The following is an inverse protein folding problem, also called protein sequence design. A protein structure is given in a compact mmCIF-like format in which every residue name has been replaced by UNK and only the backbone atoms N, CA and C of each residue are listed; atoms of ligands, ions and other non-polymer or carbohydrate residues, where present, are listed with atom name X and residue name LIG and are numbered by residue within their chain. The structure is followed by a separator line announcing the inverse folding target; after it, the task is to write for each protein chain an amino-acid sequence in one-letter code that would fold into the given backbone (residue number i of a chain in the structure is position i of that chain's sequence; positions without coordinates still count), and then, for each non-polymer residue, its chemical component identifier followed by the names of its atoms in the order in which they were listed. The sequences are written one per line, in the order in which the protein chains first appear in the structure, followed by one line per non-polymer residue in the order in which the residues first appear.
data_IF_113315645269
#
_entry.id   IF_113315645269
#
_cell.length_a   1.000
_cell.length_b   1.000
_cell.length_c   1.000
_cell.angle_alpha   90.00
_cell.angle_beta   90.00
_cell.angle_gamma   90.00
#
_symmetry.space_group_name_H-M   'P 1'
#
loop_
_entity.id
_entity.type
_entity.pdbx_description
1 polymer ?
#
# COMPACT_ATOMS: atom_id res chain seq x y z
N UNK A 1 108.64 57.58 33.72
CA UNK A 1 107.56 56.58 34.42
C UNK A 1 106.82 55.62 33.17
N UNK A 2 107.47 54.57 33.22
CA UNK A 2 106.72 53.74 31.91
C UNK A 2 106.11 52.45 33.00
N UNK A 3 104.47 52.46 32.35
CA UNK A 3 104.20 50.99 33.03
C UNK A 3 104.06 50.23 31.75
N UNK A 4 105.18 49.21 31.48
CA UNK A 4 104.77 47.99 30.61
C UNK A 4 103.77 47.29 31.00
N UNK A 5 102.38 46.88 30.83
CA UNK A 5 101.26 46.14 31.26
C UNK A 5 102.30 44.70 30.79
N UNK A 6 102.51 43.97 31.09
CA UNK A 6 102.45 42.23 30.88
C UNK A 6 101.51 41.82 30.25
N UNK A 7 101.30 41.52 28.89
CA UNK A 7 99.88 40.78 28.73
C UNK A 7 99.83 39.32 29.00
N UNK A 8 99.18 39.02 29.49
CA UNK A 8 98.86 37.83 30.56
C UNK A 8 98.40 36.23 29.10
N UNK A 9 99.27 35.54 29.27
CA UNK A 9 98.72 34.46 28.36
C UNK A 9 97.85 33.69 28.07
N UNK A 10 96.94 33.84 29.58
CA UNK A 10 95.50 32.71 29.64
C UNK A 10 94.46 33.10 29.53
N UNK A 11 94.55 34.42 29.05
CA UNK A 11 92.93 35.40 28.50
C UNK A 11 91.87 34.73 27.01
N UNK A 12 93.09 34.21 25.77
CA UNK A 12 92.95 33.91 24.60
C UNK A 12 91.79 32.59 24.81
N UNK A 13 92.52 31.56 25.19
CA UNK A 13 91.68 30.21 26.04
C UNK A 13 90.62 30.31 26.80
N UNK A 14 90.28 31.33 27.45
CA UNK A 14 89.34 31.32 28.56
C UNK A 14 87.79 31.97 27.64
N UNK A 15 88.31 33.08 26.69
CA UNK A 15 87.66 33.81 25.88
C UNK A 15 87.24 32.68 24.45
N UNK A 16 87.89 31.57 24.20
CA UNK A 16 87.69 30.67 23.05
C UNK A 16 86.62 29.71 23.23
N UNK A 17 86.52 29.41 24.95
CA UNK A 17 85.32 28.40 25.29
C UNK A 17 84.34 29.60 25.86
N UNK A 18 84.42 30.47 25.89
CA UNK A 18 83.42 31.35 26.35
C UNK A 18 82.42 31.51 25.18
N UNK A 19 83.18 31.36 23.75
CA UNK A 19 82.57 31.42 22.59
C UNK A 19 81.59 30.04 22.44
N UNK A 20 82.55 29.26 22.34
CA UNK A 20 82.22 27.57 22.40
C UNK A 20 81.27 27.60 22.95
N UNK A 21 80.78 27.89 24.40
CA UNK A 21 79.61 27.80 25.23
C UNK A 21 78.21 28.64 24.84
N UNK A 22 78.60 30.21 24.49
CA UNK A 22 77.59 30.44 23.96
C UNK A 22 76.99 29.75 22.25
N UNK A 23 77.61 29.36 21.83
CA UNK A 23 77.33 28.99 20.39
C UNK A 23 76.81 27.49 20.66
N UNK A 24 76.98 26.28 21.78
CA UNK A 24 76.33 25.38 22.30
C UNK A 24 74.96 25.47 22.90
N UNK A 25 75.07 26.80 23.92
CA UNK A 25 73.58 26.86 23.88
C UNK A 25 72.98 27.74 22.70
N UNK A 26 73.23 28.05 21.80
CA UNK A 26 72.68 28.42 20.94
C UNK A 26 71.93 27.25 20.71
N UNK A 27 73.08 26.42 20.00
CA UNK A 27 72.47 25.00 19.40
C UNK A 27 71.26 24.41 20.39
N UNK A 28 71.37 24.50 21.29
CA UNK A 28 70.41 23.33 22.52
C UNK A 28 69.91 24.68 22.53
N UNK A 29 69.37 25.71 22.23
CA UNK A 29 68.29 26.65 21.89
C UNK A 29 67.53 25.99 20.72
N UNK A 30 68.34 25.77 19.80
CA UNK A 30 67.77 25.41 18.63
C UNK A 30 67.03 24.16 18.20
N UNK A 31 67.89 23.11 19.05
CA UNK A 31 67.01 21.68 18.98
C UNK A 31 65.65 21.83 20.35
N UNK A 32 65.56 22.68 21.27
CA UNK A 32 65.12 22.58 21.72
C UNK A 32 63.22 22.98 20.91
N UNK A 33 63.65 23.89 20.26
CA UNK A 33 62.97 25.14 19.81
C UNK A 33 62.19 23.92 17.96
N UNK A 34 63.48 23.03 17.53
CA UNK A 34 62.96 21.84 16.56
C UNK A 34 61.77 21.00 16.96
N UNK A 35 62.47 20.40 18.67
CA UNK A 35 61.61 19.41 19.39
C UNK A 35 60.55 19.65 19.44
N UNK A 36 60.08 20.66 20.06
CA UNK A 36 58.88 21.56 20.43
C UNK A 36 57.90 21.70 18.97
N UNK A 37 58.57 22.18 18.10
CA UNK A 37 57.85 22.04 16.92
C UNK A 37 57.36 20.92 16.20
N UNK A 38 58.08 19.95 16.24
CA UNK A 38 58.03 18.21 16.16
C UNK A 38 56.71 18.11 16.96
N UNK A 39 56.61 18.19 17.99
CA UNK A 39 55.86 17.88 19.42
C UNK A 39 54.67 18.37 18.85
N UNK A 40 54.78 19.48 18.78
CA UNK A 40 53.06 20.25 18.42
C UNK A 40 52.88 19.35 17.00
N UNK A 41 53.48 19.50 15.79
CA UNK A 41 52.85 18.30 14.81
C UNK A 41 52.48 17.53 15.06
N UNK A 42 52.78 16.52 16.10
CA UNK A 42 52.79 15.00 16.58
C UNK A 42 51.17 15.22 17.15
N UNK A 43 50.99 15.85 18.15
CA UNK A 43 49.86 16.50 18.31
C UNK A 43 48.90 16.49 17.35
N UNK A 44 48.83 17.42 16.39
CA UNK A 44 48.31 17.58 15.33
C UNK A 44 48.01 16.59 14.39
N UNK A 45 48.89 15.87 14.32
CA UNK A 45 48.49 14.48 13.83
C UNK A 45 47.73 13.37 14.39
N UNK A 46 47.95 13.27 16.15
CA UNK A 46 47.25 12.47 16.65
C UNK A 46 45.52 12.68 16.80
N UNK A 47 45.53 14.02 16.98
CA UNK A 47 44.25 14.81 16.48
C UNK A 47 43.50 14.54 15.31
N UNK A 48 44.04 14.39 14.30
CA UNK A 48 43.42 13.94 13.14
C UNK A 48 42.94 12.32 13.04
N UNK A 49 44.40 11.97 13.50
CA UNK A 49 43.87 10.03 13.47
C UNK A 49 43.14 9.51 14.36
N UNK A 50 42.60 10.83 15.17
CA UNK A 50 41.10 10.78 16.61
C UNK A 50 40.07 10.85 15.78
N UNK A 51 40.22 12.18 14.83
CA UNK A 51 38.59 12.71 14.22
C UNK A 51 38.45 11.16 12.82
N UNK A 52 39.98 10.91 12.23
CA UNK A 52 39.25 9.67 11.24
C UNK A 52 38.62 8.80 12.01
N UNK A 53 38.94 8.09 13.05
CA UNK A 53 38.21 6.92 14.05
C UNK A 53 36.86 7.67 13.95
N UNK A 54 37.04 8.36 14.93
CA UNK A 54 35.53 8.80 15.16
C UNK A 54 34.24 8.80 13.79
N UNK A 55 35.05 9.84 12.53
CA UNK A 55 34.34 9.31 11.83
C UNK A 55 33.97 8.05 11.40
N UNK A 56 34.82 7.16 11.40
CA UNK A 56 34.91 6.00 10.63
C UNK A 56 33.91 5.09 11.79
N UNK A 57 33.75 4.92 13.05
CA UNK A 57 32.75 4.68 13.95
C UNK A 57 31.40 4.92 13.62
N UNK A 58 30.96 6.49 13.34
CA UNK A 58 29.78 7.10 13.15
C UNK A 58 29.33 6.83 11.45
N UNK A 59 30.27 6.52 10.55
CA UNK A 59 29.77 6.03 9.44
C UNK A 59 29.39 4.33 9.36
N UNK A 60 30.05 3.15 10.20
CA UNK A 60 29.59 2.35 10.75
C UNK A 60 28.27 2.17 11.02
N UNK A 61 28.19 3.33 12.12
CA UNK A 61 26.31 3.49 12.25
C UNK A 61 25.62 3.45 11.70
N UNK A 62 25.80 4.69 10.65
CA UNK A 62 24.79 4.45 9.86
C UNK A 62 24.88 3.45 8.61
N UNK A 63 25.96 2.64 8.10
CA UNK A 63 25.88 1.41 7.26
C UNK A 63 25.05 0.64 8.36
N UNK A 64 25.21 0.51 9.65
CA UNK A 64 24.66 -1.02 10.45
C UNK A 64 23.30 -0.20 10.40
N UNK A 65 22.36 1.34 10.55
CA UNK A 65 21.37 1.83 10.31
C UNK A 65 20.67 1.25 8.85
N UNK A 66 21.34 1.50 8.42
CA UNK A 66 21.31 1.77 6.52
C UNK A 66 20.69 -0.12 5.89
N UNK A 67 21.39 -0.91 6.62
CA UNK A 67 21.52 -2.56 6.61
C UNK A 67 20.12 -3.05 7.39
N UNK A 68 19.46 -2.06 8.78
CA UNK A 68 18.03 -2.63 9.30
C UNK A 68 17.23 -2.01 8.16
N UNK A 69 16.97 -1.06 8.07
CA UNK A 69 16.46 -0.69 6.70
C UNK A 69 16.03 -1.16 5.95
N UNK A 70 17.50 -1.96 4.85
CA UNK A 70 17.11 -2.74 3.77
C UNK A 70 16.63 -3.97 4.51
N UNK A 71 16.59 -4.83 5.19
CA UNK A 71 16.17 -6.05 5.74
C UNK A 71 14.51 -6.01 6.21
N UNK A 72 14.17 -4.49 6.67
CA UNK A 72 12.69 -4.55 7.14
C UNK A 72 12.40 -4.40 5.08
N UNK A 73 12.78 -3.40 4.43
CA UNK A 73 12.43 -3.71 3.13
C UNK A 73 12.39 -4.86 2.33
N UNK A 74 12.96 -5.76 2.83
CA UNK A 74 13.13 -7.07 2.25
C UNK A 74 11.72 -8.09 3.03
N UNK A 75 11.74 -7.91 4.08
CA UNK A 75 9.93 -8.48 4.75
C UNK A 75 9.05 -7.61 3.94
N UNK A 76 9.26 -6.62 3.91
CA UNK A 76 8.07 -6.16 3.03
C UNK A 76 7.46 -6.42 1.98
N UNK A 77 8.94 -6.26 0.78
CA UNK A 77 8.98 -7.03 -0.30
C UNK A 77 8.00 -8.77 -0.20
N UNK A 78 8.24 -9.67 0.70
CA UNK A 78 7.76 -11.06 0.75
C UNK A 78 6.76 -11.04 1.55
N UNK A 79 6.46 -9.86 2.42
CA UNK A 79 4.77 -9.56 2.37
C UNK A 79 4.25 -8.97 1.28
N UNK A 80 4.15 -8.42 0.54
CA UNK A 80 3.46 -7.95 -0.54
C UNK A 80 3.80 -9.22 -1.72
N UNK A 81 4.68 -10.05 -1.91
CA UNK A 81 4.71 -11.25 -2.94
C UNK A 81 3.64 -12.45 -1.95
N UNK A 82 3.87 -12.74 -0.79
CA UNK A 82 2.97 -13.51 -0.17
C UNK A 82 1.14 -12.90 -0.63
N UNK A 83 1.15 -11.45 -0.83
CA UNK A 83 -0.76 -11.36 -0.83
C UNK A 83 -0.86 -10.59 -2.05
N UNK A 84 0.25 -10.95 -3.04
CA UNK A 84 0.06 -10.83 -4.68
C UNK A 84 -0.29 -12.48 -4.81
N UNK A 85 0.23 -13.39 -4.44
CA UNK A 85 0.00 -14.42 -4.46
C UNK A 85 -1.39 -15.25 -4.27
N UNK A 86 -1.64 -14.53 -2.99
CA UNK A 86 -3.26 -15.08 -2.52
C UNK A 86 -4.10 -14.56 -3.58
N UNK A 87 -3.92 -13.65 -3.76
CA UNK A 87 -4.89 -12.64 -4.46
C UNK A 87 -5.08 -13.23 -5.84
N UNK A 88 -4.21 -13.71 -6.56
CA UNK A 88 -4.10 -14.20 -7.95
C UNK A 88 -4.54 -15.66 -7.77
N UNK A 89 -4.77 -16.60 -6.32
CA UNK A 89 -5.20 -17.48 -6.29
C UNK A 89 -6.57 -17.50 -6.05
N UNK A 90 -7.06 -16.75 -5.38
CA UNK A 90 -8.44 -15.91 -4.91
C UNK A 90 -9.31 -15.49 -6.67
N UNK A 91 -8.69 -14.80 -7.21
CA UNK A 91 -9.54 -14.46 -8.69
C UNK A 91 -9.76 -15.78 -9.59
N UNK A 92 -8.26 -16.75 -9.75
CA UNK A 92 -8.71 -17.88 -10.28
C UNK A 92 -9.70 -18.71 -9.63
N UNK A 93 -10.17 -18.65 -8.24
CA UNK A 93 -10.49 -19.66 -7.48
C UNK A 93 -12.52 -18.81 -7.99
N UNK A 94 -12.17 -17.41 -8.05
CA UNK A 94 -13.73 -17.05 -8.83
C UNK A 94 -13.97 -17.02 -9.77
N UNK A 95 -12.83 -17.29 -10.92
CA UNK A 95 -13.37 -17.07 -12.12
C UNK A 95 -13.86 -18.44 -12.32
N UNK A 96 -13.17 -19.15 -11.87
CA UNK A 96 -13.33 -20.95 -11.71
C UNK A 96 -14.92 -21.50 -11.54
N UNK A 97 -15.37 -20.39 -10.50
CA UNK A 97 -16.85 -20.08 -10.24
C UNK A 97 -17.83 -19.92 -11.25
N UNK A 98 -17.22 -18.50 -11.30
CA UNK A 98 -18.04 -17.89 -12.21
C UNK A 98 -18.02 -19.05 -13.97
N UNK A 99 -17.23 -19.63 -14.29
CA UNK A 99 -17.52 -20.09 -15.23
C UNK A 99 -18.15 -21.62 -14.99
N UNK A 100 -18.30 -22.55 -13.68
CA UNK A 100 -18.78 -23.84 -13.39
C UNK A 100 -20.75 -23.07 -13.13
N UNK A 101 -21.08 -21.63 -12.78
CA UNK A 101 -22.03 -21.00 -12.67
C UNK A 101 -22.61 -20.82 -14.05
N UNK A 102 -21.73 -20.58 -15.25
CA UNK A 102 -22.30 -19.70 -16.59
C UNK A 102 -22.65 -21.28 -17.10
N UNK A 103 -21.92 -22.40 -16.67
CA UNK A 103 -21.92 -23.99 -17.37
C UNK A 103 -23.69 -23.98 -16.74
N UNK A 104 -23.97 -24.40 -16.18
CA UNK A 104 -25.06 -24.47 -14.86
C UNK A 104 -26.19 -23.70 -15.96
N UNK A 105 -26.22 -21.77 -15.92
CA UNK A 105 -27.11 -21.05 -16.87
C UNK A 105 -27.11 -21.92 -17.70
N UNK A 106 -26.19 -22.17 -18.49
CA UNK A 106 -26.62 -23.27 -19.93
C UNK A 106 -27.62 -24.37 -19.91
N UNK A 107 -27.36 -25.01 -19.03
CA UNK A 107 -27.80 -26.84 -18.27
C UNK A 107 -29.66 -26.52 -18.33
N UNK A 108 -29.46 -25.39 -17.23
CA UNK A 108 -31.11 -24.43 -17.09
C UNK A 108 -31.58 -24.32 -17.81
N UNK A 109 -31.30 -23.41 -19.05
CA UNK A 109 -31.73 -22.94 -19.98
C UNK A 109 -32.28 -24.14 -21.22
N UNK A 110 -30.77 -24.89 -21.50
CA UNK A 110 -31.44 -25.90 -22.27
C UNK A 110 -32.65 -26.75 -21.96
N UNK A 111 -32.41 -26.85 -20.51
CA UNK A 111 -33.90 -27.63 -19.89
C UNK A 111 -35.36 -26.93 -19.83
N UNK A 112 -35.05 -25.91 -19.87
CA UNK A 112 -36.48 -24.61 -19.94
C UNK A 112 -36.54 -25.26 -21.72
N UNK A 113 -35.67 -24.91 -22.58
CA UNK A 113 -35.80 -25.12 -23.63
C UNK A 113 -37.08 -26.17 -24.18
N UNK A 114 -36.11 -27.67 -23.81
CA UNK A 114 -37.22 -28.60 -23.88
C UNK A 114 -38.87 -28.60 -23.21
N UNK A 115 -38.38 -28.20 -21.98
CA UNK A 115 -39.63 -28.40 -21.36
C UNK A 115 -40.83 -27.06 -22.08
N UNK A 116 -40.52 -26.41 -22.91
CA UNK A 116 -41.44 -25.46 -23.32
C UNK A 116 -41.62 -25.85 -24.89
N UNK A 117 -40.62 -26.81 -25.28
CA UNK A 117 -40.92 -27.42 -26.72
C UNK A 117 -42.15 -28.59 -26.23
N UNK A 118 -41.91 -29.46 -25.36
CA UNK A 118 -42.75 -30.43 -25.05
C UNK A 118 -44.84 -29.64 -24.29
N UNK A 119 -44.43 -28.71 -23.77
CA UNK A 119 -45.56 -27.86 -23.49
C UNK A 119 -46.58 -27.40 -24.73
N UNK A 120 -45.40 -27.21 -25.72
CA UNK A 120 -45.99 -26.41 -27.21
C UNK A 120 -46.85 -27.89 -27.84
N UNK A 121 -45.99 -28.86 -27.73
CA UNK A 121 -46.51 -30.58 -28.46
C UNK A 121 -47.42 -30.34 -27.63
N UNK A 122 -47.73 -30.40 -26.30
CA UNK A 122 -49.02 -30.71 -25.55
C UNK A 122 -50.20 -29.92 -25.93
N UNK A 123 -50.06 -28.56 -25.98
CA UNK A 123 -51.49 -27.31 -26.54
C UNK A 123 -51.40 -27.71 -27.43
N UNK A 124 -50.66 -28.09 -28.70
CA UNK A 124 -51.32 -28.46 -30.13
C UNK A 124 -52.04 -29.45 -30.08
N UNK A 125 -51.50 -30.32 -29.27
CA UNK A 125 -52.31 -32.04 -29.27
C UNK A 125 -53.84 -31.60 -28.48
N UNK A 126 -53.91 -30.69 -27.31
CA UNK A 126 -55.15 -30.47 -26.10
C UNK A 126 -55.92 -29.45 -27.33
N UNK A 127 -55.30 -28.77 -28.21
CA UNK A 127 -56.07 -27.73 -29.33
C UNK A 127 -56.75 -28.62 -30.50
N UNK A 128 -55.70 -29.84 -31.09
CA UNK A 128 -57.11 -30.67 -31.62
C UNK A 128 -58.03 -31.35 -31.47
N UNK A 129 -57.83 -32.15 -29.95
CA UNK A 129 -59.10 -32.56 -29.33
C UNK A 129 -60.45 -31.53 -28.75
N UNK A 130 -59.65 -30.33 -28.44
CA UNK A 130 -60.68 -29.64 -28.65
C UNK A 130 -61.87 -29.13 -29.79
N UNK A 131 -60.99 -29.12 -31.02
CA UNK A 131 -61.54 -28.86 -31.99
C UNK A 131 -62.63 -30.20 -32.53
N UNK A 132 -61.96 -31.31 -32.01
CA UNK A 132 -62.65 -32.31 -31.95
C UNK A 132 -63.90 -32.78 -31.92
N UNK A 133 -63.99 -32.34 -30.34
CA UNK A 133 -64.99 -32.12 -29.57
C UNK A 133 -66.29 -31.15 -29.68
N UNK A 134 -65.77 -29.34 -29.57
CA UNK A 134 -66.39 -28.80 -30.62
C UNK A 134 -66.92 -28.88 -31.46
N UNK A 135 -66.16 -30.14 -32.31
CA UNK A 135 -67.35 -30.27 -33.34
C UNK A 135 -68.58 -31.06 -33.43
N UNK A 136 -68.88 -32.09 -32.34
CA UNK A 136 -69.43 -32.73 -31.43
C UNK A 136 -70.40 -32.04 -30.96
N UNK A 137 -70.19 -30.59 -30.38
CA UNK A 137 -71.16 -30.12 -29.26
C UNK A 137 -72.27 -29.72 -30.07
N UNK A 138 -72.82 -30.03 -30.69
CA UNK A 138 -74.22 -29.96 -31.51
C UNK A 138 -75.09 -31.70 -31.80
N UNK A 139 -75.50 -31.41 -31.32
CA UNK A 139 -76.15 -33.28 -31.39
C UNK A 139 -75.77 -34.21 -30.44
N UNK A 140 -76.83 -33.75 -28.93
CA UNK A 140 -77.55 -34.97 -28.34
C UNK A 140 -78.86 -34.39 -28.24
N UNK A 141 -79.87 -34.77 -29.18
CA UNK A 141 -81.61 -35.19 -28.78
C UNK A 141 -81.61 -35.66 -28.42
N UNK A 142 -82.07 -35.48 -27.06
CA UNK A 142 -82.89 -36.30 -26.07
C UNK A 142 -83.93 -37.46 -26.90
N UNK A 143 -84.31 -38.04 -26.90
CA UNK A 143 -85.69 -39.12 -28.10
C UNK A 143 -86.95 -38.96 -27.24
N UNK A 144 -87.65 -37.89 -28.26
CA UNK A 144 -89.10 -38.00 -28.18
C UNK A 144 -89.87 -38.50 -29.35
N UNK A 145 -90.21 -39.36 -29.57
CA UNK A 145 -91.02 -40.07 -30.34
C UNK A 145 -92.33 -39.28 -30.49
N UNK A 146 -92.94 -38.22 -31.24
CA UNK A 146 -94.20 -38.36 -32.16
C UNK A 146 -93.56 -37.63 -33.34
N UNK A 147 -94.80 -38.23 -34.11
CA UNK A 147 -95.42 -37.73 -35.68
C UNK A 147 -94.63 -36.25 -36.47
N UNK A 148 -94.53 -36.98 -38.08
CA UNK A 148 -94.91 -36.30 -39.13
C UNK A 148 -94.05 -35.19 -39.76
N UNK A 149 -93.64 -36.03 -41.41
CA UNK A 149 -94.06 -34.79 -42.51
C UNK A 149 -93.33 -33.19 -42.51
N UNK A 150 -92.50 -32.86 -43.61
CA UNK A 150 -92.36 -32.36 -44.34
C UNK A 150 -91.80 -30.70 -44.16
N UNK A 151 -90.51 -31.03 -44.33
CA UNK A 151 -90.38 -29.39 -45.72
C UNK A 151 -89.24 -29.28 -46.35
N UNK A 152 -88.88 -29.80 -47.51
CA UNK A 152 -87.54 -29.57 -47.67
C UNK A 152 -87.34 -27.99 -48.16
N UNK A 153 -86.20 -27.63 -49.06
CA UNK A 153 -85.79 -26.46 -49.72
C UNK A 153 -84.93 -25.04 -48.77
N UNK A 154 -84.15 -24.36 -49.40
CA UNK A 154 -83.41 -24.47 -50.51
C UNK A 154 -82.05 -23.52 -50.00
N UNK A 155 -80.77 -23.41 -50.18
CA UNK A 155 -80.55 -23.12 -51.54
C UNK A 155 -79.52 -21.74 -51.57
N UNK A 156 -78.58 -21.95 -52.16
CA UNK A 156 -78.12 -20.77 -52.78
C UNK A 156 -76.50 -20.90 -52.06
N UNK A 157 -74.95 -20.86 -52.44
CA UNK A 157 -74.34 -20.53 -53.50
C UNK A 157 -73.61 -19.18 -52.93
N UNK A 158 -72.32 -19.49 -54.20
CA UNK A 158 -71.43 -18.22 -54.75
C UNK A 158 -70.47 -17.64 -53.84
N UNK A 159 -69.47 -17.61 -53.93
CA UNK A 159 -68.16 -17.42 -55.12
C UNK A 159 -67.20 -17.00 -54.56
N UNK A 160 -65.89 -17.82 -55.24
CA UNK A 160 -64.73 -17.52 -56.08
C UNK A 160 -63.23 -17.04 -54.99
N UNK A 161 -62.76 -17.66 -54.98
CA UNK A 161 -61.31 -17.90 -56.31
C UNK A 161 -60.18 -16.90 -55.46
N UNK A 162 -58.83 -16.90 -55.79
CA UNK A 162 -58.42 -17.59 -57.16
C UNK A 162 -56.85 -17.91 -56.47
N UNK A 163 -56.36 -18.21 -56.62
CA UNK A 163 -54.85 -19.33 -56.87
C UNK A 163 -53.41 -18.81 -56.41
N UNK A 164 -52.50 -18.84 -56.07
CA UNK A 164 -51.44 -19.58 -56.72
C UNK A 164 -50.24 -20.46 -56.28
N UNK A 165 -49.58 -21.67 -56.38
CA UNK A 165 -48.41 -22.02 -57.27
C UNK A 165 -47.87 -23.40 -56.59
N UNK A 166 -48.13 -24.27 -57.53
CA UNK A 166 -47.26 -25.43 -58.37
C UNK A 166 -46.51 -26.16 -57.10
N UNK A 167 -47.01 -27.70 -57.06
CA UNK A 167 -46.47 -29.16 -57.78
C UNK A 167 -45.41 -29.53 -57.24
N UNK A 168 -45.63 -30.94 -56.78
CA UNK A 168 -44.93 -32.41 -56.82
C UNK A 168 -45.65 -33.12 -55.98
N UNK A 169 -46.46 -33.74 -56.16
CA UNK A 169 -46.41 -35.23 -55.95
C UNK A 169 -46.16 -36.02 -57.48
N UNK A 170 -45.44 -37.37 -56.97
CA UNK A 170 -45.69 -37.91 -57.90
C UNK A 170 -46.75 -39.16 -57.45
N UNK A 171 -47.40 -39.66 -58.43
CA UNK A 171 -48.63 -40.57 -58.81
C UNK A 171 -47.78 -41.86 -58.55
N UNK A 172 -48.06 -42.55 -57.46
CA UNK A 172 -47.82 -44.11 -57.45
C UNK A 172 -49.51 -44.76 -57.95
N UNK A 173 -49.95 -45.55 -58.67
CA UNK A 173 -51.08 -46.04 -59.06
C UNK A 173 -51.82 -46.97 -58.30
N UNK A 174 -52.71 -46.63 -57.96
CA UNK A 174 -53.66 -48.10 -57.70
C UNK A 174 -54.23 -48.43 -58.37
N UNK A 175 -54.07 -50.08 -58.83
CA UNK A 175 -55.27 -50.73 -59.86
C UNK A 175 -56.48 -51.18 -58.69
N UNK A 176 -57.37 -50.69 -58.39
CA UNK A 176 -58.25 -51.15 -57.48
C UNK A 176 -58.97 -52.93 -58.26
N UNK A 177 -58.14 -53.61 -57.02
CA UNK A 177 -59.37 -54.99 -56.88
C UNK A 177 -60.99 -55.21 -56.39
N UNK A 178 -61.86 -55.23 -56.86
CA UNK A 178 -63.41 -55.09 -56.51
C UNK A 178 -63.73 -55.40 -55.64
N UNK A 179 -64.79 -54.91 -55.07
CA UNK A 179 -65.37 -55.30 -53.63
C UNK A 179 -66.34 -56.36 -52.89
N UNK A 180 -65.49 -57.77 -53.63
CA UNK A 180 -66.05 -59.00 -53.09
C UNK A 180 -64.96 -59.49 -52.11
N UNK A 181 -64.07 -59.19 -52.12
CA UNK A 181 -63.28 -59.59 -50.38
C UNK A 181 -63.29 -59.31 -49.43
N UNK A 182 -63.65 -57.90 -49.60
CA UNK A 182 -64.05 -56.99 -47.86
C UNK A 182 -65.31 -57.90 -47.10
N UNK A 183 -66.49 -58.31 -48.35
CA UNK A 183 -67.46 -59.17 -47.05
C UNK A 183 -67.37 -60.00 -46.90
N UNK A 184 -66.32 -60.82 -47.92
CA UNK A 184 -66.15 -62.33 -47.56
C UNK A 184 -64.72 -62.46 -46.37
N UNK A 185 -63.85 -61.67 -45.87
CA UNK A 185 -62.68 -60.96 -44.80
C UNK A 185 -63.83 -60.69 -43.59
N UNK A 186 -65.10 -59.55 -43.46
CA UNK A 186 -66.00 -59.55 -42.78
C UNK A 186 -66.64 -61.02 -42.08
N UNK A 187 -67.76 -61.52 -43.43
CA UNK A 187 -68.55 -63.06 -42.32
C UNK A 187 -66.84 -63.67 -42.34
N UNK A 188 -66.19 -64.10 -42.75
CA UNK A 188 -65.20 -64.70 -42.26
C UNK A 188 -64.70 -64.42 -40.76
N UNK A 189 -64.60 -63.40 -40.49
CA UNK A 189 -64.09 -62.75 -39.13
C UNK A 189 -65.10 -62.75 -37.85
N UNK A 190 -66.76 -62.91 -38.72
CA UNK A 190 -67.91 -63.14 -37.99
C UNK A 190 -67.39 -64.63 -37.71
N UNK A 191 -67.46 -65.37 -38.45
CA UNK A 191 -67.93 -67.31 -38.36
C UNK A 191 -66.29 -67.08 -36.87
N UNK A 192 -65.37 -66.52 -37.14
CA UNK A 192 -64.01 -66.90 -36.36
C UNK A 192 -64.45 -66.18 -34.49
N UNK A 193 -65.43 -65.42 -34.77
CA UNK A 193 -66.11 -64.88 -33.23
C UNK A 193 -66.85 -65.44 -32.90
N UNK A 194 -67.63 -66.80 -33.86
CA UNK A 194 -68.40 -67.05 -33.34
C UNK A 194 -67.84 -68.21 -32.77
N UNK A 195 -67.12 -68.91 -33.65
CA UNK A 195 -65.72 -69.70 -33.30
C UNK A 195 -65.26 -69.73 -31.65
N UNK A 196 -64.69 -68.39 -31.76
CA UNK A 196 -63.86 -68.26 -30.90
C UNK A 196 -64.86 -68.08 -29.21
N UNK A 197 -66.00 -67.51 -29.39
CA UNK A 197 -67.36 -67.63 -28.33
C UNK A 197 -67.81 -68.72 -28.14
N UNK A 198 -67.63 -70.01 -28.97
CA UNK A 198 -68.31 -71.50 -28.65
C UNK A 198 -67.05 -72.13 -28.10
N UNK A 199 -65.74 -71.77 -28.42
CA UNK A 199 -64.77 -71.95 -27.86
C UNK A 199 -64.41 -71.86 -25.80
N UNK A 200 -64.90 -70.40 -25.94
CA UNK A 200 -65.22 -70.04 -24.20
C UNK A 200 -65.94 -71.07 -23.61
N UNK A 201 -67.13 -71.60 -24.41
CA UNK A 201 -67.99 -72.09 -23.69
C UNK A 201 -67.95 -73.97 -23.71
N UNK A 202 -66.64 -73.90 -24.50
CA UNK A 202 -66.05 -75.65 -24.37
C UNK A 202 -65.08 -75.49 -23.76
N UNK A 203 -64.46 -74.01 -22.66
CA UNK A 203 -63.60 -74.10 -21.69
C UNK A 203 -64.16 -73.97 -20.35
N UNK A 204 -65.34 -74.00 -20.39
CA UNK A 204 -66.29 -73.50 -19.19
C UNK A 204 -66.61 -74.72 -18.82
N UNK A 205 -66.41 -76.31 -19.66
CA UNK A 205 -66.76 -77.95 -19.44
C UNK A 205 -65.59 -77.64 -18.18
N UNK A 206 -66.35 -78.27 -16.62
CA UNK A 206 -65.13 -78.59 -15.47
C UNK A 206 -64.69 -79.78 -16.49
N UNK A 207 -62.99 -79.46 -15.95
CA UNK A 207 -62.08 -80.57 -15.97
C UNK A 207 -62.95 -82.06 -15.98
N UNK A 208 -62.43 -82.86 -16.69
CA UNK A 208 -62.96 -84.40 -16.54
C UNK A 208 -61.93 -84.59 -15.92
N UNK A 209 -62.23 -84.56 -14.46
CA UNK A 209 -60.96 -84.56 -13.10
C UNK A 209 -60.62 -86.20 -13.27
N UNK A 210 -59.58 -86.35 -14.26
CA UNK A 210 -58.39 -87.33 -13.94
C UNK A 210 -57.62 -87.88 -13.26
N UNK A 211 -58.14 -88.39 -12.24
CA UNK A 211 -57.78 -88.54 -10.75
C UNK A 211 -57.10 -88.79 -10.48
N UNK A 212 -55.84 -89.29 -11.04
CA UNK A 212 -54.51 -89.83 -10.73
C UNK A 212 -53.53 -88.64 -11.22
N UNK A 213 -53.47 -87.65 -11.38
CA UNK A 213 -52.30 -86.06 -11.75
C UNK A 213 -52.40 -85.70 -10.82
N UNK A 214 -53.57 -85.53 -9.87
CA UNK A 214 -54.01 -84.56 -8.67
C UNK A 214 -53.78 -84.94 -7.64
N UNK A 215 -53.12 -86.04 -7.25
CA UNK A 215 -52.51 -86.58 -6.06
C UNK A 215 -51.08 -86.04 -6.00
N UNK A 216 -50.49 -86.49 -7.18
CA UNK A 216 -48.65 -86.28 -7.37
C UNK A 216 -48.62 -84.45 -7.22
N UNK A 217 -49.44 -83.88 -8.08
CA UNK A 217 -49.42 -82.02 -8.03
C UNK A 217 -50.07 -82.14 -6.52
N UNK A 218 -51.03 -82.61 -6.14
CA UNK A 218 -51.36 -82.24 -4.25
C UNK A 218 -49.94 -82.58 -3.58
N UNK A 219 -49.38 -83.27 -3.79
CA UNK A 219 -48.37 -83.89 -2.59
C UNK A 219 -47.35 -83.20 -2.70
N UNK A 220 -46.61 -82.42 -4.08
CA UNK A 220 -45.73 -81.31 -4.25
C UNK A 220 -46.55 -80.05 -3.68
N UNK A 221 -47.49 -79.72 -3.98
CA UNK A 221 -47.78 -78.56 -2.81
C UNK A 221 -48.07 -78.24 -1.72
N UNK A 222 -48.40 -79.64 -1.10
CA UNK A 222 -48.44 -79.72 0.51
C UNK A 222 -47.17 -79.58 0.57
N UNK A 223 -45.81 -80.09 0.09
CA UNK A 223 -44.56 -80.70 0.89
C UNK A 223 -43.82 -79.03 0.40
N UNK A 224 -44.02 -77.99 -0.85
CA UNK A 224 -44.03 -76.62 -0.61
C UNK A 224 -44.30 -75.75 0.08
N UNK A 225 -45.97 -75.83 0.95
CA UNK A 225 -46.19 -75.46 1.62
C UNK A 225 -45.88 -75.81 3.19
N UNK A 226 -45.21 -76.77 3.28
CA UNK A 226 -44.53 -77.22 4.81
C UNK A 226 -43.21 -76.80 5.11
N UNK A 227 -42.69 -76.45 3.73
CA UNK A 227 -41.16 -75.78 3.82
C UNK A 227 -41.49 -74.65 3.89
N UNK A 228 -42.76 -73.54 3.34
CA UNK A 228 -42.53 -72.28 3.57
C UNK A 228 -43.13 -72.19 4.73
N UNK A 229 -43.62 -73.08 5.44
CA UNK A 229 -44.19 -72.65 6.96
C UNK A 229 -42.90 -72.95 8.02
N UNK A 230 -42.52 -74.06 7.51
CA UNK A 230 -40.69 -74.34 8.26
C UNK A 230 -39.69 -73.21 8.30
N UNK A 231 -39.48 -72.59 6.83
CA UNK A 231 -39.18 -71.44 6.59
C UNK A 231 -39.45 -70.02 7.52
N UNK A 232 -40.60 -69.66 7.49
CA UNK A 232 -41.16 -68.84 7.92
C UNK A 232 -41.63 -68.59 9.73
N UNK A 233 -41.37 -69.47 10.03
CA UNK A 233 -41.60 -70.36 11.43
C UNK A 233 -40.26 -69.25 12.48
N UNK A 234 -40.55 -68.66 13.38
CA UNK A 234 -40.21 -68.35 14.79
C UNK A 234 -40.30 -68.96 15.66
N UNK A 235 -38.94 -68.77 16.25
CA UNK A 235 -39.01 -69.64 17.33
C UNK A 235 -40.14 -69.26 18.83
N UNK A 236 -41.05 -68.76 18.83
CA UNK A 236 -42.44 -68.58 19.36
C UNK A 236 -43.93 -69.04 18.71
N UNK A 237 -43.73 -69.39 17.84
CA UNK A 237 -44.93 -69.82 17.14
C UNK A 237 -44.73 -70.26 15.63
N UNK A 238 -44.98 -72.05 15.90
CA UNK A 238 -45.33 -72.61 14.60
C UNK A 238 -46.67 -72.24 13.28
N UNK A 239 -46.30 -72.10 12.34
CA UNK A 239 -46.95 -71.74 11.82
C UNK A 239 -47.75 -73.31 11.03
N UNK A 240 -49.21 -73.69 10.60
CA UNK A 240 -49.78 -74.58 10.29
C UNK A 240 -49.82 -74.61 8.52
N UNK A 241 -49.12 -75.68 8.20
CA UNK A 241 -48.73 -75.66 6.56
C UNK A 241 -49.82 -76.18 5.80
N UNK A 242 -50.60 -74.59 6.18
CA UNK A 242 -51.94 -74.49 5.25
C UNK A 242 -51.18 -73.04 4.32
N UNK A 243 -51.95 -73.10 3.01
CA UNK A 243 -51.78 -71.84 2.25
C UNK A 243 -52.11 -69.95 2.77
N UNK A 244 -53.38 -70.09 3.80
CA UNK A 244 -53.76 -69.07 4.22
C UNK A 244 -52.82 -68.43 5.16
N UNK A 245 -52.13 -69.58 5.94
CA UNK A 245 -51.64 -69.24 7.30
C UNK A 245 -50.35 -68.61 6.90
N UNK A 246 -49.52 -69.35 5.68
CA UNK A 246 -48.13 -68.78 5.25
C UNK A 246 -48.51 -67.38 4.71
N UNK A 247 -49.27 -67.18 3.92
CA UNK A 247 -49.53 -65.83 3.30
C UNK A 247 -49.93 -65.02 4.72
N UNK A 248 -51.28 -64.97 5.19
CA UNK A 248 -50.98 -64.10 6.57
C UNK A 248 -49.39 -63.83 7.20
N UNK A 249 -48.76 -64.97 7.36
CA UNK A 249 -47.29 -64.82 7.64
C UNK A 249 -46.68 -63.68 6.61
N UNK A 250 -46.67 -64.26 5.69
CA UNK A 250 -45.83 -63.25 4.96
C UNK A 250 -46.50 -61.69 5.17
N UNK A 251 -47.46 -61.40 5.09
CA UNK A 251 -48.51 -60.05 5.02
C UNK A 251 -47.81 -59.41 6.48
N UNK A 252 -47.90 -60.38 7.29
CA UNK A 252 -48.00 -60.02 8.81
C UNK A 252 -46.67 -59.51 8.76
N UNK A 253 -45.48 -60.27 8.20
CA UNK A 253 -43.62 -59.98 8.12
C UNK A 253 -43.68 -58.38 7.64
N UNK A 254 -44.04 -58.49 6.46
CA UNK A 254 -43.86 -57.51 5.26
C UNK A 254 -44.35 -56.08 6.09
N UNK A 255 -45.52 -55.95 7.05
CA UNK A 255 -46.39 -55.36 7.47
C UNK A 255 -45.27 -54.58 8.87
N UNK A 256 -44.86 -55.25 9.22
CA UNK A 256 -43.88 -55.13 10.47
C UNK A 256 -42.38 -54.72 10.13
N UNK A 257 -42.32 -55.28 8.55
CA UNK A 257 -41.07 -54.52 8.52
C UNK A 257 -41.55 -53.21 7.39
N UNK A 258 -42.23 -52.89 7.51
CA UNK A 258 -42.61 -51.49 6.91
C UNK A 258 -42.40 -50.50 8.08
N UNK A 259 -43.78 -50.94 9.07
CA UNK A 259 -43.37 -50.35 10.41
C UNK A 259 -42.11 -49.97 11.12
N UNK A 260 -40.59 -51.04 11.15
CA UNK A 260 -40.17 -50.75 11.42
C UNK A 260 -38.77 -49.78 10.41
N UNK A 261 -38.64 -49.88 9.01
CA UNK A 261 -38.70 -49.16 8.64
C UNK A 261 -39.18 -47.56 8.77
N UNK A 262 -40.04 -47.54 8.79
CA UNK A 262 -40.75 -46.31 9.07
C UNK A 262 -40.09 -45.76 10.49
N UNK A 263 -39.94 -46.22 11.96
CA UNK A 263 -39.79 -45.95 13.16
C UNK A 263 -38.26 -45.50 13.07
N UNK A 264 -37.69 -46.20 12.30
CA UNK A 264 -36.16 -46.26 12.18
C UNK A 264 -36.01 -45.24 10.98
N UNK A 265 -36.45 -44.98 9.89
CA UNK A 265 -36.37 -44.06 9.58
C UNK A 265 -36.94 -42.31 10.33
N UNK A 266 -37.60 -42.19 11.04
CA UNK A 266 -38.04 -41.34 11.53
C UNK A 266 -36.71 -40.98 12.84
N UNK A 267 -36.93 -41.84 13.38
CA UNK A 267 -35.52 -41.84 14.38
C UNK A 267 -34.01 -41.20 13.47
N UNK A 268 -33.36 -41.84 12.34
CA UNK A 268 -32.33 -41.13 11.99
C UNK A 268 -32.49 -40.13 11.32
N UNK A 269 -33.75 -39.54 11.08
CA UNK A 269 -33.91 -37.83 10.36
C UNK A 269 -33.89 -37.08 11.27
N UNK A 270 -34.35 -37.45 12.73
CA UNK A 270 -34.38 -36.74 13.56
C UNK A 270 -32.99 -36.80 14.31
N UNK A 271 -32.08 -37.55 14.05
CA UNK A 271 -30.57 -37.57 14.70
C UNK A 271 -29.74 -36.82 13.77
N UNK A 272 -29.92 -36.76 12.72
CA UNK A 272 -30.06 -35.76 11.25
C UNK A 272 -29.77 -34.63 11.38
N UNK A 273 -31.59 -34.42 11.79
CA UNK A 273 -31.35 -32.88 12.22
C UNK A 273 -30.96 -32.66 13.63
N UNK A 274 -30.54 -32.70 14.31
CA UNK A 274 -29.95 -32.19 15.72
C UNK A 274 -28.85 -32.10 15.68
N UNK A 275 -27.54 -33.00 14.80
CA UNK A 275 -26.15 -33.36 14.06
C UNK A 275 -26.66 -31.97 13.83
N UNK A 276 -27.11 -31.81 12.52
CA UNK A 276 -27.53 -30.92 11.82
C UNK A 276 -27.31 -29.19 12.58
N UNK A 277 -28.16 -29.06 13.22
CA UNK A 277 -28.10 -28.33 14.48
C UNK A 277 -27.14 -27.70 15.23
N UNK A 278 -26.60 -28.63 15.80
CA UNK A 278 -25.09 -28.53 16.85
C UNK A 278 -24.03 -28.63 15.68
N UNK A 279 -23.71 -28.91 14.72
CA UNK A 279 -22.80 -28.19 13.66
C UNK A 279 -22.78 -27.17 13.47
N UNK A 280 -24.15 -26.39 12.70
CA UNK A 280 -24.50 -24.95 12.34
C UNK A 280 -24.05 -24.26 13.70
N UNK A 281 -24.62 -24.76 15.07
CA UNK A 281 -24.19 -23.85 16.12
C UNK A 281 -22.89 -23.50 16.35
N UNK A 282 -21.90 -24.92 16.21
CA UNK A 282 -20.61 -25.33 16.63
C UNK A 282 -19.89 -24.40 15.82
N UNK A 283 -20.25 -24.21 14.27
CA UNK A 283 -19.63 -23.11 13.14
C UNK A 283 -19.94 -21.64 13.17
N UNK A 284 -21.47 -21.29 13.97
CA UNK A 284 -21.42 -19.94 14.49
C UNK A 284 -20.38 -19.50 15.66
N UNK A 285 -20.16 -20.26 16.50
CA UNK A 285 -19.63 -20.05 17.97
C UNK A 285 -17.90 -20.00 17.05
N UNK A 286 -17.64 -20.85 16.41
CA UNK A 286 -16.48 -20.71 15.66
C UNK A 286 -16.38 -19.55 14.66
N UNK A 287 -17.15 -19.10 14.20
CA UNK A 287 -16.77 -17.76 13.40
C UNK A 287 -17.23 -16.59 14.78
N UNK A 288 -17.39 -16.27 15.23
CA UNK A 288 -17.50 -15.46 16.84
C UNK A 288 -16.21 -15.27 16.80
N UNK A 289 -15.34 -16.71 17.47
CA UNK A 289 -14.41 -16.80 18.30
C UNK A 289 -12.90 -16.15 16.99
N UNK A 290 -13.41 -16.48 15.75
CA UNK A 290 -12.18 -15.66 15.40
C UNK A 290 -12.54 -14.46 14.68
N UNK A 291 -13.68 -14.09 14.73
CA UNK A 291 -14.22 -12.65 14.74
C UNK A 291 -13.48 -11.75 15.80
N UNK A 292 -13.74 -12.21 16.90
CA UNK A 292 -12.99 -12.02 18.40
C UNK A 292 -11.71 -11.87 18.48
N UNK A 293 -10.75 -12.91 18.03
CA UNK A 293 -9.79 -13.11 17.81
C UNK A 293 -8.86 -11.71 17.43
N UNK A 294 -9.89 -11.83 15.57
CA UNK A 294 -9.21 -10.57 14.90
C UNK A 294 -9.30 -9.49 15.17
N UNK A 295 -10.22 -9.32 16.11
CA UNK A 295 -10.39 -7.88 17.19
C UNK A 295 -9.60 -7.44 17.68
N UNK A 296 -9.14 -8.07 18.51
CA UNK A 296 -8.20 -8.25 19.77
C UNK A 296 -6.79 -8.08 19.00
N UNK A 297 -6.84 -8.62 17.96
CA UNK A 297 -5.53 -8.61 17.09
C UNK A 297 -5.21 -7.32 16.73
N UNK A 298 -5.83 -6.66 16.06
CA UNK A 298 -6.29 -5.68 15.50
C UNK A 298 -5.92 -4.24 16.72
N UNK A 299 -6.85 -4.53 17.80
CA UNK A 299 -6.52 -3.59 19.14
C UNK A 299 -5.08 -3.87 19.38
N UNK A 300 -4.36 -5.05 19.78
CA UNK A 300 -3.27 -5.08 19.97
C UNK A 300 -1.75 -3.76 19.29
N UNK A 301 -2.13 -4.39 17.94
CA UNK A 301 -1.62 -3.98 16.77
C UNK A 301 -1.39 -2.31 16.63
N UNK A 302 -2.79 -2.07 16.95
CA UNK A 302 -3.04 -0.13 16.92
C UNK A 302 -2.56 0.34 18.14
N UNK A 303 -2.32 -0.45 19.06
CA UNK A 303 -2.12 -0.07 20.75
C UNK A 303 -0.23 0.10 20.42
N UNK A 304 0.50 -1.34 20.22
CA UNK A 304 2.19 -0.80 19.94
C UNK A 304 2.69 -0.23 18.74
N UNK A 305 1.58 0.58 17.83
CA UNK A 305 1.87 1.49 17.31
C UNK A 305 1.94 2.69 17.32
N UNK A 306 1.19 2.94 18.30
CA UNK A 306 0.87 4.04 18.90
C UNK A 306 1.85 4.14 20.26
N UNK A 307 2.35 3.03 20.89
CA UNK A 307 3.28 3.18 21.82
C UNK A 307 4.62 3.71 21.47
N UNK A 308 5.17 2.72 19.99
CA UNK A 308 6.32 3.03 19.76
C UNK A 308 6.61 4.52 18.87
N UNK A 309 5.45 5.25 18.82
CA UNK A 309 4.84 6.85 18.06
C UNK A 309 5.41 7.28 19.52
N UNK A 310 4.90 7.28 20.80
CA UNK A 310 5.05 7.85 21.77
C UNK A 310 6.33 7.47 22.80
N UNK A 311 6.83 6.49 22.65
CA UNK A 311 8.71 6.31 22.80
C UNK A 311 9.59 7.09 21.97
N UNK A 312 8.80 7.03 20.52
CA UNK A 312 10.15 8.24 19.50
C UNK A 312 10.07 9.44 20.07
N UNK A 313 8.56 10.11 20.27
CA UNK A 313 8.67 11.39 20.64
C UNK A 313 9.52 11.67 21.82
N UNK A 314 9.01 10.82 22.87
CA UNK A 314 9.83 11.11 24.59
C UNK A 314 11.37 11.33 24.40
N UNK A 315 12.30 9.95 23.18
CA UNK A 315 13.44 9.73 23.02
C UNK A 315 13.52 11.18 22.39
N UNK A 316 12.97 12.13 21.09
CA UNK A 316 13.10 13.29 20.60
C UNK A 316 13.12 14.58 21.45
N UNK A 317 11.75 14.08 22.68
CA UNK A 317 11.79 15.66 23.67
C UNK A 317 13.40 15.22 24.75
N UNK A 318 13.54 14.37 25.18
CA UNK A 318 15.03 14.07 25.74
C UNK A 318 16.52 14.94 25.18
N UNK A 319 16.22 14.54 23.85
CA UNK A 319 17.60 15.26 22.93
C UNK A 319 17.50 16.27 22.81
N UNK A 320 16.17 16.77 22.57
CA UNK A 320 15.77 18.61 22.63
C UNK A 320 16.23 19.11 23.49
N UNK A 321 15.68 18.39 25.09
CA UNK A 321 16.09 18.77 26.56
C UNK A 321 17.68 18.70 26.55
N UNK A 322 18.36 17.90 26.63
CA UNK A 322 19.92 17.93 26.15
C UNK A 322 20.58 19.24 25.14
N UNK A 323 19.84 19.00 24.20
CA UNK A 323 20.61 20.18 23.46
C UNK A 323 20.65 21.65 23.90
N UNK A 324 19.64 21.57 23.95
CA UNK A 324 18.66 23.28 24.90
C UNK A 324 19.52 23.47 26.25
N UNK A 325 19.95 22.66 27.29
CA UNK A 325 20.70 22.51 27.88
C UNK A 325 22.48 22.78 27.50
N UNK A 326 22.82 22.35 26.80
CA UNK A 326 23.93 22.53 25.88
C UNK A 326 24.03 23.94 25.92
N UNK A 327 23.23 24.21 24.87
CA UNK A 327 23.03 25.65 24.36
C UNK A 327 22.97 26.54 25.53
N UNK A 328 22.12 26.35 26.32
CA UNK A 328 22.10 26.94 27.82
C UNK A 328 23.79 27.42 28.54
N UNK A 329 24.48 26.26 28.88
CA UNK A 329 25.49 26.34 28.82
C UNK A 329 26.77 27.38 27.84
N UNK A 330 26.77 27.11 26.79
CA UNK A 330 27.21 28.04 25.11
C UNK A 330 26.78 29.47 25.91
N UNK A 331 25.53 29.52 25.83
CA UNK A 331 25.25 31.18 26.14
C UNK A 331 25.87 31.73 27.29
N UNK A 332 25.90 31.18 28.47
CA UNK A 332 26.56 31.68 29.62
C UNK A 332 27.94 31.70 29.54
N UNK A 333 28.56 30.63 29.05
CA UNK A 333 30.27 31.16 28.34
C UNK A 333 30.49 32.05 28.06
N UNK A 334 29.29 32.24 26.84
CA UNK A 334 30.02 33.68 25.43
C UNK A 334 29.06 34.98 26.45
N UNK A 335 28.28 34.74 27.50
CA UNK A 335 27.75 36.26 28.19
C UNK A 335 29.31 36.26 28.94
N UNK A 336 29.81 35.59 29.42
CA UNK A 336 30.99 35.87 30.37
C UNK A 336 32.33 36.12 29.72
N UNK A 337 32.50 35.75 28.36
CA UNK A 337 33.07 36.32 27.16
C UNK A 337 33.05 37.64 27.02
N UNK A 338 31.84 37.84 26.81
CA UNK A 338 31.61 39.20 26.42
C UNK A 338 31.82 40.55 27.56
N UNK A 339 31.11 39.69 28.86
CA UNK A 339 31.39 40.94 30.11
C UNK A 339 33.32 41.22 29.90
N UNK A 340 33.69 39.90 29.73
CA UNK A 340 35.09 40.21 30.47
C UNK A 340 35.52 41.03 28.81
N UNK A 341 35.28 41.28 27.40
CA UNK A 341 35.91 42.12 26.51
C UNK A 341 35.85 43.31 27.24
N UNK A 342 34.23 44.11 27.30
CA UNK A 342 33.64 44.63 28.05
C UNK A 342 34.20 45.38 29.00
N UNK A 343 35.35 44.40 29.90
CA UNK A 343 35.40 44.85 31.19
C UNK A 343 37.19 45.43 30.58
N UNK A 344 37.99 44.92 30.11
CA UNK A 344 39.38 45.06 28.57
C UNK A 344 39.00 46.65 28.36
N UNK A 345 37.72 46.19 27.29
CA UNK A 345 37.79 47.79 26.49
C UNK A 345 37.45 49.08 27.69
N UNK A 346 37.01 48.81 28.66
CA UNK A 346 36.29 49.32 29.74
C UNK A 346 37.94 50.24 30.03
N UNK A 347 38.28 49.37 30.73
CA UNK A 347 40.37 49.52 31.29
C UNK A 347 40.77 50.54 30.12
N UNK A 348 40.67 50.18 29.09
CA UNK A 348 41.51 50.41 27.62
C UNK A 348 41.07 51.89 27.68
N UNK A 349 40.00 52.28 27.35
CA UNK A 349 39.52 53.86 27.42
C UNK A 349 39.91 54.45 28.11
N UNK A 350 40.31 54.45 30.06
CA UNK A 350 40.37 55.01 30.86
C UNK A 350 41.89 55.25 30.83
N UNK A 351 42.75 54.64 30.45
CA UNK A 351 43.62 54.44 30.50
C UNK A 351 44.12 55.85 29.19
N UNK A 352 43.56 55.84 27.99
CA UNK A 352 43.75 56.79 26.83
C UNK A 352 42.99 58.27 27.39
N UNK A 353 42.15 58.11 28.04
CA UNK A 353 41.28 59.54 29.23
C UNK A 353 42.91 59.70 30.22
N UNK A 354 42.96 59.12 30.53
CA UNK A 354 44.18 59.98 31.33
C UNK A 354 45.25 59.79 30.16
N UNK A 355 46.10 59.53 29.30
CA UNK A 355 46.75 59.83 28.36
C UNK A 355 46.47 61.17 27.65
N UNK A 356 45.07 61.47 27.31
CA UNK A 356 44.58 62.21 27.22
C UNK A 356 44.68 63.55 27.86
N UNK A 357 44.09 63.41 29.22
CA UNK A 357 44.08 64.41 30.19
C UNK A 357 46.17 64.69 30.50
N UNK A 358 46.99 64.14 30.16
CA UNK A 358 47.88 64.54 30.16
C UNK A 358 48.95 65.17 29.10
N UNK A 359 47.99 64.91 28.33
CA UNK A 359 48.26 65.65 26.83
C UNK A 359 47.87 67.25 27.32
N UNK A 360 46.48 67.01 27.35
CA UNK A 360 46.23 68.14 27.33
C UNK A 360 46.68 69.26 28.36
N UNK A 361 47.01 68.73 29.75
CA UNK A 361 47.91 69.26 30.51
C UNK A 361 49.11 70.11 30.38
N UNK A 362 49.72 68.77 29.24
CA UNK A 362 51.34 69.39 28.69
C UNK A 362 50.68 70.71 27.60
N UNK A 363 49.86 70.23 26.88
CA UNK A 363 49.82 71.51 25.92
C UNK A 363 49.13 72.84 26.40
N UNK A 364 48.52 72.76 27.52
CA UNK A 364 48.21 73.83 28.25
C UNK A 364 49.47 75.02 29.18
N UNK A 365 50.39 73.86 29.47
CA UNK A 365 51.67 74.32 29.62
C UNK A 365 52.60 74.97 28.81
N UNK A 366 52.55 74.28 27.85
CA UNK A 366 53.02 74.90 26.64
C UNK A 366 52.54 76.39 26.05
N UNK A 367 51.07 76.39 26.32
CA UNK A 367 50.25 77.17 25.91
C UNK A 367 50.67 78.47 26.57
N UNK A 368 50.74 77.95 27.93
CA UNK A 368 50.82 79.44 28.90
C UNK A 368 52.39 79.70 28.75
N UNK A 369 53.64 78.90 28.41
CA UNK A 369 54.63 79.55 28.50
C UNK A 369 54.93 80.20 27.11
N UNK A 370 54.22 79.60 26.02
CA UNK A 370 54.01 80.41 24.68
C UNK A 370 53.61 82.05 24.98
N UNK A 371 52.57 82.15 25.60
CA UNK A 371 51.91 82.74 26.01
C UNK A 371 52.63 84.09 26.97
N UNK A 372 53.60 83.52 28.14
CA UNK A 372 54.99 84.50 28.51
C UNK A 372 55.97 84.96 27.65
N UNK A 373 56.18 83.75 26.62
CA UNK A 373 57.28 83.94 26.09
C UNK A 373 56.98 85.10 24.68
N UNK A 374 55.64 85.24 24.27
CA UNK A 374 54.43 86.35 23.20
C UNK A 374 54.73 87.36 23.92
N UNK A 375 54.44 87.47 25.81
CA UNK A 375 54.30 88.66 26.14
C UNK A 375 55.66 89.22 26.60
N UNK A 376 57.06 88.28 26.71
CA UNK A 376 58.25 89.01 27.26
C UNK A 376 58.85 89.52 25.44
N UNK A 377 58.41 88.74 24.25
CA UNK A 377 58.81 89.27 23.02
C UNK A 377 58.24 90.66 22.57
N UNK A 378 56.54 90.71 23.30
CA UNK A 378 55.98 92.16 22.58
C UNK A 378 56.74 92.97 23.50
N UNK A 379 57.22 93.04 24.69
CA UNK A 379 57.64 93.44 25.47
C UNK A 379 58.82 93.44 25.15
N UNK A 380 60.01 93.26 24.71
CA UNK A 380 61.33 93.73 23.94
C UNK A 380 60.92 94.98 22.60
N UNK A 381 59.61 93.89 22.03
CA UNK A 381 59.52 94.85 20.77
C UNK A 381 59.10 95.91 21.02
N UNK A 382 58.34 96.20 22.27
CA UNK A 382 58.04 97.54 22.75
C UNK A 382 59.10 98.60 23.11
N UNK A 383 60.20 97.60 23.60
CA UNK A 383 61.49 98.24 23.75
C UNK A 383 62.33 98.48 22.40
N UNK A 384 62.19 97.35 22.04
CA UNK A 384 62.64 98.09 20.30
C UNK A 384 62.07 99.11 19.62
N UNK A 385 60.92 99.24 19.84
CA UNK A 385 59.65 100.03 18.89
C UNK A 385 60.37 101.20 20.26
N UNK A 386 60.66 101.43 21.25
CA UNK A 386 60.89 102.97 22.17
C UNK A 386 62.10 103.07 21.17
N UNK A 387 63.47 102.27 21.10
CA UNK A 387 64.56 102.13 20.58
C UNK A 387 64.48 102.86 18.84
N UNK A 388 63.38 102.72 18.27
CA UNK A 388 63.22 102.66 17.15
C UNK A 388 62.65 104.40 16.89
N UNK A 389 61.81 104.05 17.46
CA UNK A 389 60.84 105.98 17.48
C UNK A 389 61.86 107.04 17.64
N UNK A 390 63.01 106.77 17.64
CA UNK A 390 64.15 107.80 18.24
C UNK A 390 65.26 107.75 16.69
N UNK A 391 64.85 106.99 15.97
CA UNK A 391 65.38 107.27 14.50
C UNK A 391 64.69 106.86 13.64
N UNK A 392 64.69 108.37 13.18
CA UNK A 392 63.03 108.68 11.70
C UNK A 392 63.55 107.49 10.87
N UNK A 393 62.22 107.56 9.97
CA UNK A 393 62.42 107.65 8.60
C UNK A 393 61.86 106.33 7.18
N UNK A 394 60.87 106.48 7.51
CA UNK A 394 59.71 105.65 6.45
C UNK A 394 60.11 104.35 5.61
N UNK A 395 59.00 103.97 5.36
CA UNK A 395 58.35 102.42 4.73
C UNK A 395 58.72 101.84 4.20
N UNK A 396 58.53 100.30 4.22
CA UNK A 396 58.23 99.04 2.89
C UNK A 396 57.12 98.01 3.21
N UNK A 397 56.34 98.67 2.69
CA UNK A 397 54.95 97.73 2.87
C UNK A 397 55.44 95.96 1.85
N UNK A 398 54.80 95.10 2.54
CA UNK A 398 54.68 93.76 1.81
C UNK A 398 53.59 92.96 2.46
N UNK A 399 52.11 92.93 1.80
CA UNK A 399 51.44 91.85 2.33
C UNK A 399 51.11 90.89 1.35
N UNK A 400 50.81 89.67 1.77
CA UNK A 400 50.88 88.43 0.78
C UNK A 400 51.69 87.84 0.38
N UNK A 401 52.23 86.60 0.05
CA UNK A 401 50.91 85.15 0.18
C UNK A 401 51.55 83.82 0.82
N UNK A 402 50.80 83.18 0.98
CA UNK A 402 50.40 81.97 0.83
C UNK A 402 49.86 81.38 0.67
N UNK A 403 49.27 80.75 -0.71
CA UNK A 403 48.06 79.96 -1.82
C UNK A 403 48.57 78.77 -1.07
N UNK A 404 47.03 78.07 -1.35
CA UNK A 404 47.54 76.66 -1.67
C UNK A 404 47.86 76.02 -2.84
N UNK A 405 48.91 74.82 -2.21
CA UNK A 405 49.30 74.17 -3.61
C UNK A 405 48.21 72.80 -3.53
N UNK A 406 47.46 72.87 -4.80
CA UNK A 406 46.41 71.84 -5.40
C UNK A 406 47.30 70.98 -5.92
N UNK A 407 47.89 69.88 -4.96
CA UNK A 407 49.07 68.69 -5.98
C UNK A 407 49.15 67.63 -5.27
N UNK A 408 48.89 67.87 -3.65
CA UNK A 408 48.98 67.01 -2.40
C UNK A 408 48.28 65.66 -2.56
N UNK A 409 46.47 65.74 -3.22
CA UNK A 409 46.08 64.36 -3.51
C UNK A 409 45.85 63.69 -4.57
N UNK A 410 46.59 64.07 -5.35
CA UNK A 410 46.91 63.22 -6.97
C UNK A 410 48.17 62.47 -6.90
N UNK A 411 49.04 62.52 -5.70
CA UNK A 411 50.36 62.11 -5.26
C UNK A 411 49.68 60.93 -4.51
N UNK A 412 48.79 60.89 -3.44
CA UNK A 412 48.43 60.35 -2.58
C UNK A 412 47.37 59.20 -3.65
N UNK A 413 46.89 59.06 -4.49
CA UNK A 413 46.03 58.50 -5.41
C UNK A 413 46.71 57.67 -6.01
N UNK A 414 47.72 58.40 -6.52
CA UNK A 414 48.52 57.39 -7.50
C UNK A 414 49.55 56.20 -6.89
N UNK A 415 50.20 56.75 -5.15
CA UNK A 415 50.30 56.14 -4.40
C UNK A 415 49.87 54.34 -3.97
N UNK A 416 48.99 55.15 -3.77
CA UNK A 416 47.75 53.64 -3.10
C UNK A 416 46.99 52.76 -4.62
N UNK A 417 47.19 52.96 -5.43
CA UNK A 417 47.20 52.62 -6.63
C UNK A 417 48.57 51.54 -7.59
N UNK A 418 49.66 52.40 -6.57
CA UNK A 418 50.80 51.38 -6.82
C UNK A 418 50.83 50.31 -5.94
N UNK A 419 50.81 50.73 -4.97
CA UNK A 419 50.76 49.64 -3.55
C UNK A 419 50.01 48.83 -3.92
N UNK A 420 48.31 48.72 -4.63
CA UNK A 420 47.17 48.13 -4.07
C UNK A 420 47.65 47.01 -5.71
N UNK A 421 48.63 47.39 -6.76
CA UNK A 421 48.99 46.73 -7.76
C UNK A 421 50.08 45.92 -7.01
N UNK A 422 50.88 46.50 -6.41
CA UNK A 422 51.96 45.38 -5.85
C UNK A 422 51.74 44.57 -4.57
N UNK A 423 50.73 44.23 -4.24
CA UNK A 423 49.81 43.90 -3.27
C UNK A 423 49.35 42.61 -3.78
N UNK A 424 49.00 42.66 -5.35
CA UNK A 424 47.81 42.15 -5.79
C UNK A 424 46.60 42.01 -5.88
N UNK A 425 46.24 43.03 -5.28
CA UNK A 425 44.96 43.78 -5.47
C UNK A 425 44.32 44.34 -6.24
N UNK A 426 43.71 43.45 -7.91
CA UNK A 426 42.70 43.78 -9.04
C UNK A 426 41.49 43.72 -8.42
N UNK A 427 41.03 45.04 -7.72
CA UNK A 427 39.82 44.93 -7.66
C UNK A 427 38.53 45.34 -8.62
N UNK A 428 39.37 45.60 -9.71
CA UNK A 428 38.16 46.35 -10.95
C UNK A 428 37.75 44.99 -11.44
N UNK A 429 38.08 43.30 -11.94
CA UNK A 429 38.02 42.56 -12.21
C UNK A 429 37.08 41.52 -11.53
N UNK A 430 37.60 41.29 -10.01
CA UNK A 430 36.93 40.13 -9.22
C UNK A 430 35.60 40.22 -8.60
N UNK A 431 35.36 41.84 -8.46
CA UNK A 431 33.73 41.82 -7.65
C UNK A 431 33.08 41.39 -9.26
N UNK A 432 33.28 41.40 -10.54
CA UNK A 432 32.59 41.40 -11.09
C UNK A 432 32.10 40.04 -11.41
N UNK A 433 32.93 38.88 -11.48
CA UNK A 433 33.19 37.38 -11.35
C UNK A 433 32.62 36.81 -10.64
N UNK A 434 33.01 37.32 -9.18
CA UNK A 434 32.42 36.91 -7.68
C UNK A 434 30.59 37.37 -7.57
N UNK A 435 30.40 38.16 -8.19
CA UNK A 435 29.34 38.90 -8.43
C UNK A 435 28.31 38.19 -9.06
N UNK A 436 28.50 37.66 -10.13
CA UNK A 436 28.15 36.75 -10.81
C UNK A 436 28.15 35.36 -10.59
N UNK A 437 28.81 34.75 -9.87
CA UNK A 437 29.25 33.72 -9.43
C UNK A 437 27.89 33.09 -8.32
N UNK A 438 27.91 34.63 -7.20
CA UNK A 438 27.27 34.57 -6.36
C UNK A 438 25.65 35.22 -6.71
N UNK A 439 25.30 35.48 -8.07
CA UNK A 439 23.63 35.63 -8.66
C UNK A 439 23.42 34.33 -9.08
N UNK A 440 24.38 33.54 -9.63
CA UNK A 440 24.16 31.99 -10.04
C UNK A 440 23.44 31.04 -9.04
N UNK A 441 24.56 31.16 -7.57
CA UNK A 441 24.17 30.29 -6.16
C UNK A 441 22.92 30.73 -6.21
N UNK A 442 22.34 31.78 -6.28
CA UNK A 442 21.31 32.50 -5.73
C UNK A 442 19.76 32.29 -6.30
N UNK A 443 20.02 32.12 -7.46
CA UNK A 443 19.19 31.21 -8.83
C UNK A 443 18.84 29.92 -8.76
N UNK A 444 20.33 29.13 -8.20
CA UNK A 444 19.70 27.70 -8.43
C UNK A 444 18.93 27.63 -6.69
N UNK A 445 19.22 28.46 -5.56
CA UNK A 445 18.57 28.31 -4.38
C UNK A 445 17.25 28.58 -4.86
N UNK A 446 16.67 29.58 -5.66
CA UNK A 446 15.40 30.25 -5.28
C UNK A 446 14.49 29.37 -6.53
N UNK A 447 15.39 28.32 -7.49
CA UNK A 447 14.29 27.30 -8.60
C UNK A 447 14.57 25.65 -8.23
N UNK A 448 15.36 25.82 -6.95
CA UNK A 448 15.15 24.58 -5.90
C UNK A 448 14.11 25.11 -4.96
N UNK A 449 13.96 26.11 -4.40
CA UNK A 449 13.13 26.34 -3.49
C UNK A 449 11.62 26.60 -4.40
N UNK A 450 11.41 27.29 -5.33
CA UNK A 450 10.39 26.84 -6.01
C UNK A 450 9.82 25.25 -6.69
N UNK A 451 10.86 24.84 -6.98
CA UNK A 451 10.38 23.22 -7.50
C UNK A 451 9.84 22.29 -6.03
N UNK A 452 10.44 22.55 -4.87
CA UNK A 452 10.13 21.84 -3.52
C UNK A 452 8.57 22.50 -3.66
N UNK A 453 8.16 23.64 -3.51
CA UNK A 453 7.17 24.18 -3.22
C UNK A 453 5.59 23.57 -4.24
N UNK A 454 6.42 23.18 -5.54
CA UNK A 454 5.10 22.68 -6.43
C UNK A 454 5.10 21.01 -6.45
N UNK A 455 6.33 20.02 -5.78
CA UNK A 455 6.28 18.98 -5.63
C UNK A 455 5.20 18.79 -4.51
N UNK A 456 5.00 19.57 -3.76
CA UNK A 456 4.12 19.28 -2.78
C UNK A 456 2.63 19.63 -2.48
N UNK A 457 2.15 19.80 -4.15
CA UNK A 457 1.10 20.61 -3.95
C UNK A 457 0.26 19.83 -4.83
N UNK A 458 1.02 18.81 -6.08
CA UNK A 458 0.52 17.86 -7.24
C UNK A 458 0.31 16.52 -6.66
N UNK A 459 0.17 15.63 -5.53
CA UNK A 459 0.07 14.27 -5.58
C UNK A 459 -1.33 14.68 -4.91
N UNK A 460 -1.75 15.52 -5.05
CA UNK A 460 -3.70 15.41 -4.48
C UNK A 460 -4.77 15.21 -5.51
N UNK A 461 -4.79 14.77 -6.46
CA UNK A 461 -5.84 13.93 -7.04
C UNK A 461 -5.49 13.11 -8.10
N UNK A 462 -5.84 12.02 -7.73
CA UNK A 462 -6.82 10.89 -8.98
C UNK A 462 -6.56 9.80 -8.87
N UNK A 463 -7.53 9.24 -8.15
CA UNK A 463 -7.85 8.18 -8.62
C UNK A 463 -9.37 8.12 -8.16
N UNK A 464 -10.80 7.94 -8.85
CA UNK A 464 -11.99 8.29 -8.82
C UNK A 464 -12.25 6.23 -10.15
#
# INVERSE_FOLDING_TARGET
MYNKRAADPVHPDLTRLLVKNKNLLAELRNLQNKLLIKETSFQEMKSVLESYKENNVQQSFQIMSLKDDIKDLEELIASLTRIKSLKNTNIQNLERGNWDLTERIIELENHLRVHLFEREKAERKAGLLEKKLAGTDGFIPYMNMKGQEDSLVSFMMKDKGEDILTKNSERDIFHSEGPKDGQKIWDKCQEDSIHKEKQKYELDRPPHSFSWETKSARSHYQKFLSQLATLLSNNVVPIPATEEAVKQRIQEIGAKEQSWKSENSGTKNLWTDEHGKMSRQLEKDNEQQTLLNIQQNLQIATTQRLEEKIQKLQKQLSDLKLSNKSMKIQLTRVNVLKDKTIKKLRQSLTQVEAMKGKAVMKTDNLKTTLHSAKQKARGDKEKVHQLLDAVTSEPCTAKSTLDKVPGQQQELSDFRETIMKMLGFNMRTADKEIINHLRLIIQDYEASNKSKIASDCETGQDNE
#
